data_IF_377559591662
#
_entry.id   IF_377559591662
#
_cell.length_a   1.000
_cell.length_b   1.000
_cell.length_c   1.000
_cell.angle_alpha   90.00
_cell.angle_beta   90.00
_cell.angle_gamma   90.00
#
_symmetry.space_group_name_H-M   'P 1'
#
loop_
_entity.id
_entity.type
_entity.pdbx_description
1 polymer ?
#
# COMPACT_ATOMS: atom_id res chain seq x y z
N UNK A 1 27.21 56.39 -36.37
CA UNK A 1 25.97 55.89 -36.63
C UNK A 1 25.77 54.11 -36.47
N UNK A 2 27.20 53.22 -37.50
CA UNK A 2 27.58 51.86 -37.42
C UNK A 2 27.26 51.11 -36.04
N UNK A 3 28.65 51.88 -35.15
CA UNK A 3 28.48 51.26 -34.24
C UNK A 3 27.40 51.37 -33.08
N UNK A 4 26.50 52.67 -32.58
CA UNK A 4 24.96 52.61 -32.34
C UNK A 4 24.46 51.03 -32.48
N UNK A 5 24.03 51.37 -33.79
CA UNK A 5 23.56 49.93 -34.46
C UNK A 5 23.92 48.64 -33.87
N UNK A 6 25.44 48.50 -33.92
CA UNK A 6 26.12 47.10 -33.89
C UNK A 6 25.90 47.18 -32.05
N UNK A 7 25.67 48.13 -31.57
CA UNK A 7 25.56 47.91 -29.60
C UNK A 7 24.49 47.50 -29.76
N UNK A 8 23.41 48.12 -30.43
CA UNK A 8 21.74 47.72 -30.35
C UNK A 8 21.29 46.47 -30.46
N UNK A 9 22.01 46.25 -31.86
CA UNK A 9 21.78 44.37 -32.38
C UNK A 9 22.47 43.77 -30.99
N UNK A 10 23.46 43.80 -30.25
CA UNK A 10 24.00 42.83 -29.87
C UNK A 10 23.33 42.74 -28.67
N UNK A 11 23.07 43.87 -27.57
CA UNK A 11 21.91 43.60 -26.65
C UNK A 11 20.72 43.57 -26.95
N UNK A 12 19.97 43.44 -28.12
CA UNK A 12 18.84 42.34 -28.37
C UNK A 12 18.72 41.02 -28.11
N UNK A 13 20.12 40.77 -28.94
CA UNK A 13 20.43 39.25 -29.02
C UNK A 13 20.85 38.35 -27.29
N UNK A 14 21.33 39.21 -26.62
CA UNK A 14 21.67 39.32 -25.41
C UNK A 14 20.24 38.89 -24.58
N UNK A 15 19.26 39.76 -24.91
CA UNK A 15 17.73 39.60 -24.43
C UNK A 15 17.29 38.81 -24.71
N UNK A 16 17.25 38.36 -26.16
CA UNK A 16 16.67 37.20 -26.87
C UNK A 16 17.53 35.61 -25.95
N UNK A 17 18.33 35.82 -25.93
CA UNK A 17 19.33 34.55 -25.30
C UNK A 17 18.68 34.21 -23.97
N UNK A 18 18.58 35.36 -22.86
CA UNK A 18 17.90 35.63 -21.79
C UNK A 18 16.90 35.17 -21.49
N UNK A 19 15.89 35.68 -22.34
CA UNK A 19 14.30 34.91 -22.63
C UNK A 19 14.45 33.36 -23.56
N UNK A 20 14.95 33.12 -24.00
CA UNK A 20 15.29 31.75 -24.24
C UNK A 20 15.82 30.87 -23.12
N UNK A 21 16.77 31.22 -22.61
CA UNK A 21 16.88 30.31 -21.03
C UNK A 21 16.40 30.04 -20.22
N UNK A 22 15.46 31.61 -19.80
CA UNK A 22 13.95 31.01 -18.96
C UNK A 22 13.13 30.73 -19.25
N UNK A 23 12.72 30.51 -20.82
CA UNK A 23 11.65 29.51 -21.23
C UNK A 23 12.13 28.27 -21.42
N UNK A 24 13.43 27.65 -21.49
CA UNK A 24 14.20 26.58 -21.22
C UNK A 24 13.94 25.97 -20.17
N UNK A 25 14.58 27.01 -19.06
CA UNK A 25 14.21 26.42 -17.75
C UNK A 25 12.93 26.00 -17.07
N UNK A 26 11.52 26.98 -17.36
CA UNK A 26 10.25 26.56 -17.51
C UNK A 26 9.93 25.58 -18.34
N UNK A 27 10.51 25.49 -18.80
CA UNK A 27 9.86 23.98 -19.67
C UNK A 27 10.68 22.54 -18.81
N UNK A 28 11.63 22.29 -18.39
CA UNK A 28 12.64 22.12 -18.23
C UNK A 28 11.94 21.44 -16.58
N UNK A 29 11.59 22.74 -15.62
CA UNK A 29 10.81 22.50 -14.24
C UNK A 29 9.15 21.84 -15.03
N UNK A 30 8.79 22.38 -15.71
CA UNK A 30 7.36 21.40 -16.00
C UNK A 30 7.79 20.14 -16.17
N UNK A 31 8.60 19.63 -17.03
CA UNK A 31 8.52 18.37 -17.53
C UNK A 31 9.27 17.63 -16.62
N UNK A 32 9.98 17.78 -15.83
CA UNK A 32 10.24 17.45 -13.97
C UNK A 32 9.49 17.24 -13.55
N UNK A 33 8.65 18.17 -12.91
CA UNK A 33 7.37 18.06 -12.28
C UNK A 33 6.53 17.60 -12.62
N UNK A 34 5.81 17.37 -13.82
CA UNK A 34 4.93 16.28 -14.45
C UNK A 34 5.75 14.55 -14.65
N UNK A 35 6.71 14.35 -14.26
CA UNK A 35 7.29 13.24 -14.37
C UNK A 35 7.41 12.06 -12.93
N UNK A 36 7.74 13.47 -12.03
CA UNK A 36 7.07 13.20 -10.44
C UNK A 36 5.41 13.24 -9.85
N UNK A 37 4.60 13.60 -11.07
CA UNK A 37 3.24 13.04 -10.44
C UNK A 37 2.55 11.74 -11.62
N UNK A 38 3.80 10.86 -12.38
CA UNK A 38 3.31 10.01 -13.05
C UNK A 38 3.65 8.68 -11.79
N UNK A 39 3.32 8.72 -10.51
CA UNK A 39 3.55 8.05 -9.61
C UNK A 39 2.33 6.79 -10.26
N UNK A 40 2.72 6.19 -10.80
CA UNK A 40 1.89 4.79 -11.17
C UNK A 40 1.15 4.44 -9.98
N UNK A 41 -0.30 4.32 -9.98
CA UNK A 41 -0.86 3.65 -8.30
C UNK A 41 -0.85 2.23 -8.34
N UNK A 42 0.42 2.07 -7.60
CA UNK A 42 1.01 1.21 -7.20
C UNK A 42 -0.41 -0.05 -6.22
N UNK A 43 -1.88 0.38 -6.25
CA UNK A 43 -2.58 0.38 -5.62
C UNK A 43 -3.81 -0.85 -6.47
N UNK A 44 -4.55 -1.98 -6.00
CA UNK A 44 -5.61 -2.25 -6.50
C UNK A 44 -6.81 -2.36 -5.77
N UNK A 45 -8.22 -2.16 -6.34
CA UNK A 45 -9.42 -1.70 -5.89
C UNK A 45 -10.04 -2.57 -6.53
N UNK A 46 -11.12 -2.99 -5.49
CA UNK A 46 -12.03 -4.41 -5.27
C UNK A 46 -13.19 -3.90 -4.77
N UNK A 47 -14.39 -4.24 -5.48
CA UNK A 47 -15.74 -4.03 -4.45
C UNK A 47 -16.52 -5.50 -4.72
N UNK A 48 -16.89 -6.06 -3.66
CA UNK A 48 -18.21 -6.84 -3.81
C UNK A 48 -19.13 -6.78 -2.76
N UNK A 49 -19.79 -7.84 -2.50
CA UNK A 49 -21.03 -8.02 -1.56
C UNK A 49 -20.55 -8.80 -0.44
N UNK A 50 -19.78 -10.10 -1.25
CA UNK A 50 -19.51 -11.16 -0.08
C UNK A 50 -17.68 -10.89 -0.88
N UNK A 51 -16.81 -11.27 0.13
CA UNK A 51 -15.36 -11.07 0.00
C UNK A 51 -14.80 -12.66 0.67
N UNK A 52 -14.04 -13.56 -0.36
CA UNK A 52 -13.37 -14.62 0.26
C UNK A 52 -11.78 -13.90 0.34
N UNK A 53 -10.49 -13.71 1.17
CA UNK A 53 -9.83 -13.36 1.42
C UNK A 53 -8.37 -14.83 1.69
N UNK A 54 -8.09 -15.14 1.47
CA UNK A 54 -6.63 -16.08 1.51
C UNK A 54 -4.93 -15.54 1.53
N UNK A 55 -4.22 -15.73 2.67
CA UNK A 55 -3.33 -15.87 2.25
C UNK A 55 -2.11 -17.38 1.95
N UNK A 56 -2.07 -17.07 0.12
CA UNK A 56 -1.23 -18.36 0.10
C UNK A 56 -0.34 -18.86 0.20
N UNK A 57 0.38 -20.36 1.13
CA UNK A 57 1.42 -20.26 1.60
C UNK A 57 2.44 -20.43 0.83
N UNK A 58 2.51 -20.72 -0.56
CA UNK A 58 3.55 -20.55 -1.21
C UNK A 58 3.93 -19.68 -1.59
N UNK A 59 3.31 -17.90 -0.91
CA UNK A 59 4.01 -16.76 -1.31
C UNK A 59 3.98 -15.62 0.03
N UNK A 60 3.83 -16.65 1.03
CA UNK A 60 3.62 -16.04 2.43
C UNK A 60 5.10 -15.18 2.86
N UNK A 61 6.07 -15.90 1.95
CA UNK A 61 7.69 -15.55 2.50
C UNK A 61 7.55 -13.58 1.93
N UNK A 62 6.58 -13.50 1.10
CA UNK A 62 6.92 -12.13 0.25
C UNK A 62 5.87 -11.42 1.39
N UNK A 63 5.49 -11.46 2.16
CA UNK A 63 4.67 -10.50 3.23
C UNK A 63 5.74 -10.12 4.09
N UNK A 64 6.04 -8.72 3.93
CA UNK A 64 7.31 -8.00 4.52
C UNK A 64 6.74 -7.22 5.48
N UNK A 65 7.37 -6.14 6.62
CA UNK A 65 6.82 -5.08 7.02
C UNK A 65 6.04 -3.67 6.69
N UNK A 66 5.79 -3.10 6.84
CA UNK A 66 4.74 -2.38 6.18
C UNK A 66 3.92 -2.55 4.81
N UNK A 67 3.63 -3.76 4.79
CA UNK A 67 2.68 -4.55 3.69
C UNK A 67 1.25 -4.05 4.38
N UNK A 68 0.41 -3.64 3.34
CA UNK A 68 -0.78 -3.48 4.31
C UNK A 68 -2.24 -3.52 3.15
N UNK A 69 -2.81 -4.30 3.82
CA UNK A 69 -4.68 -4.28 3.00
C UNK A 69 -5.58 -3.30 3.94
N UNK A 70 -6.45 -2.59 3.11
CA UNK A 70 -7.42 -1.83 3.59
C UNK A 70 -9.20 -2.61 3.17
N UNK A 71 -9.84 -2.79 3.94
CA UNK A 71 -11.31 -3.15 3.81
C UNK A 71 -11.64 -2.07 4.85
N UNK A 72 -12.50 -1.74 3.88
CA UNK A 72 -14.09 -0.08 4.28
C UNK A 72 -12.55 0.91 4.44
N UNK A 73 -13.16 1.14 5.72
CA UNK A 73 -11.85 2.46 6.54
C UNK A 73 -11.25 1.66 7.75
N UNK A 74 -10.92 -0.15 7.32
CA UNK A 74 -9.82 -0.64 8.25
C UNK A 74 -8.57 -1.10 7.71
N UNK A 75 -7.44 -0.42 7.90
CA UNK A 75 -6.29 -0.27 7.94
C UNK A 75 -5.66 -1.43 8.56
N UNK A 76 -5.08 -2.46 7.30
CA UNK A 76 -4.74 -3.93 8.60
C UNK A 76 -2.85 -3.51 7.90
N UNK A 77 -2.14 -3.62 8.89
CA UNK A 77 -0.72 -3.38 8.43
C UNK A 77 -0.32 -4.86 8.85
N UNK A 78 1.16 -5.21 8.15
CA UNK A 78 2.53 -6.38 8.80
C UNK A 78 3.14 -5.82 9.06
N UNK A 79 3.21 -6.41 10.48
CA UNK A 79 4.33 -5.79 11.80
C UNK A 79 5.02 -6.83 11.53
N UNK A 80 6.76 -6.59 11.59
CA UNK A 80 7.65 -7.50 12.05
C UNK A 80 8.13 -7.92 13.59
N UNK A 81 7.19 -6.92 14.24
CA UNK A 81 7.28 -6.94 15.75
C UNK A 81 5.79 -6.60 16.33
N UNK A 82 5.10 -7.91 16.68
CA UNK A 82 3.88 -7.62 17.01
C UNK A 82 3.59 -7.81 18.68
N UNK A 83 5.08 -7.21 19.60
CA UNK A 83 4.72 -7.22 21.36
C UNK A 83 3.89 -6.49 21.64
N UNK A 84 3.13 -5.55 21.40
CA UNK A 84 2.15 -4.98 21.36
C UNK A 84 1.19 -4.77 20.12
N UNK A 85 -0.01 -5.83 20.42
CA UNK A 85 -1.31 -5.57 19.46
C UNK A 85 -1.88 -4.42 19.39
N UNK A 86 -1.62 -3.70 18.78
CA UNK A 86 -2.43 -2.62 18.51
C UNK A 86 -3.35 -3.31 17.60
N UNK A 87 -4.94 -3.44 17.27
CA UNK A 87 -6.13 -4.19 17.22
C UNK A 87 -6.00 -4.26 15.60
N UNK A 88 -5.04 -3.58 15.03
CA UNK A 88 -4.66 -3.51 13.58
C UNK A 88 -4.01 -4.00 13.22
N UNK A 89 -3.09 -4.38 12.71
CA UNK A 89 -1.65 -4.91 13.08
C UNK A 89 -1.57 -6.34 12.92
N UNK A 90 -1.01 -7.19 12.17
CA UNK A 90 -0.90 -8.38 11.87
C UNK A 90 0.43 -8.84 11.63
N UNK A 91 0.75 -10.22 11.72
CA UNK A 91 2.20 -10.59 11.56
C UNK A 91 2.69 -10.47 10.07
N UNK A 92 3.91 -9.85 9.47
CA UNK A 92 4.97 -10.28 8.73
C UNK A 92 4.76 -12.04 8.91
N UNK A 93 5.96 -12.64 7.55
CA UNK A 93 6.09 -13.76 7.33
C UNK A 93 7.01 -14.09 8.18
N UNK A 94 8.08 -13.52 8.92
CA UNK A 94 9.23 -13.83 9.89
C UNK A 94 8.80 -12.63 10.60
N UNK A 95 8.24 -12.47 11.85
CA UNK A 95 8.56 -12.17 13.10
C UNK A 95 8.53 -12.22 14.54
N UNK A 96 9.29 -11.12 15.27
CA UNK A 96 9.49 -11.38 16.62
C UNK A 96 8.32 -11.70 16.95
N UNK A 97 7.90 -12.86 18.01
CA UNK A 97 6.98 -13.04 19.03
C UNK A 97 6.84 -12.31 20.33
N UNK A 98 8.32 -12.37 20.74
CA UNK A 98 8.56 -12.03 21.44
C UNK A 98 10.21 -11.49 21.87
N UNK A 99 10.39 -10.46 23.09
CA UNK A 99 11.55 -10.26 23.39
C UNK A 99 11.66 -9.94 25.04
N UNK A 100 12.84 -10.87 25.60
CA UNK A 100 13.32 -10.94 26.67
C UNK A 100 14.42 -10.65 27.16
N UNK A 101 14.72 -9.57 28.24
CA UNK A 101 16.33 -9.49 28.52
C UNK A 101 17.29 -9.57 27.15
N UNK A 102 16.70 -9.15 25.74
CA UNK A 102 17.87 -8.39 24.99
C UNK A 102 18.07 -9.74 24.01
N UNK A 103 17.00 -10.84 24.59
CA UNK A 103 16.89 -11.58 23.66
C UNK A 103 15.38 -11.70 22.57
N UNK A 104 15.98 -12.37 21.44
CA UNK A 104 14.59 -11.95 20.59
C UNK A 104 14.36 -13.46 20.54
N UNK A 105 12.38 -13.80 20.48
CA UNK A 105 12.10 -15.43 19.98
C UNK A 105 11.39 -14.64 18.23
N UNK A 106 12.03 -15.17 17.27
CA UNK A 106 11.42 -15.03 15.88
C UNK A 106 10.71 -16.36 15.24
N UNK A 107 9.58 -15.97 15.25
CA UNK A 107 8.51 -17.10 14.50
C UNK A 107 8.03 -17.06 13.26
N UNK A 108 7.91 -17.58 12.28
CA UNK A 108 7.16 -17.65 11.20
C UNK A 108 5.97 -17.93 10.93
N UNK A 109 5.07 -16.80 10.36
CA UNK A 109 3.57 -17.15 10.15
C UNK A 109 2.94 -17.81 9.05
N UNK A 110 2.05 -18.48 9.65
CA UNK A 110 1.75 -19.30 8.32
C UNK A 110 0.12 -18.97 7.60
N UNK A 111 -0.26 -19.54 6.99
CA UNK A 111 -1.53 -19.09 6.18
C UNK A 111 -2.89 -19.07 7.29
N UNK A 112 -2.53 -19.72 8.19
CA UNK A 112 -3.83 -20.27 9.32
C UNK A 112 -3.92 -18.85 10.43
N UNK A 113 -2.31 -18.32 10.68
CA UNK A 113 -1.97 -17.34 11.90
C UNK A 113 -2.50 -16.28 11.08
N UNK A 114 -1.87 -15.86 9.75
CA UNK A 114 -2.38 -14.80 9.12
C UNK A 114 -3.99 -14.29 8.90
N UNK A 115 -4.46 -15.68 8.73
CA UNK A 115 -6.31 -15.17 8.32
C UNK A 115 -6.71 -15.08 9.77
N UNK A 116 -6.50 -16.23 11.01
CA UNK A 116 -6.63 -15.87 12.27
C UNK A 116 -6.80 -14.24 12.53
N UNK A 117 -5.54 -13.79 12.49
CA UNK A 117 -4.71 -12.84 12.74
C UNK A 117 -6.25 -11.61 11.86
N UNK A 118 -6.07 -11.62 10.84
CA UNK A 118 -7.22 -10.74 9.97
C UNK A 118 -8.60 -10.62 10.65
N UNK A 119 -8.53 -12.16 10.74
CA UNK A 119 -10.30 -12.44 10.97
C UNK A 119 -10.74 -11.33 12.38
N UNK A 120 -9.84 -11.55 13.92
CA UNK A 120 -9.92 -10.64 14.89
C UNK A 120 -9.80 -9.10 14.53
N UNK A 121 -9.08 -9.14 13.62
CA UNK A 121 -9.09 -7.66 13.56
C UNK A 121 -10.71 -7.02 12.67
N UNK A 122 -11.08 -7.84 12.10
CA UNK A 122 -12.44 -7.19 11.23
C UNK A 122 -13.50 -7.96 12.30
N UNK A 123 -13.69 -8.67 12.78
CA UNK A 123 -14.22 -8.97 14.21
C UNK A 123 -14.35 -7.91 15.21
N UNK A 124 -13.04 -7.30 15.73
CA UNK A 124 -13.54 -6.28 16.61
C UNK A 124 -14.13 -4.65 15.66
N UNK A 125 -14.60 -4.58 14.74
CA UNK A 125 -15.16 -3.18 13.83
C UNK A 125 -16.40 -3.82 14.02
N UNK A 126 -17.04 -4.69 14.56
CA UNK A 126 -18.77 -5.61 14.18
C UNK A 126 -19.00 -4.92 13.34
N UNK A 127 -18.70 -4.40 11.87
CA UNK A 127 -19.51 -4.27 10.77
C UNK A 127 -19.96 -5.73 9.78
N UNK A 128 -19.06 -6.69 10.33
CA UNK A 128 -19.43 -7.89 9.19
C UNK A 128 -19.65 -9.01 9.43
N UNK A 129 -20.70 -9.85 8.78
CA UNK A 129 -20.57 -11.64 9.21
C UNK A 129 -19.85 -12.18 8.71
N UNK A 130 -19.26 -13.60 9.07
CA UNK A 130 -18.24 -14.46 8.38
C UNK A 130 -19.01 -15.41 8.48
N UNK A 131 -19.02 -16.38 7.47
CA UNK A 131 -20.30 -17.22 6.41
C UNK A 131 -19.27 -18.53 7.53
N UNK A 132 -18.15 -18.93 6.98
CA UNK A 132 -17.71 -20.10 7.13
C UNK A 132 -16.15 -19.83 8.39
N UNK A 133 -16.85 -20.07 9.36
CA UNK A 133 -15.99 -19.89 10.74
C UNK A 133 -14.62 -20.74 10.55
N UNK A 134 -15.17 -22.00 10.04
CA UNK A 134 -14.25 -23.49 10.28
C UNK A 134 -13.13 -23.47 9.21
N UNK A 135 -13.71 -22.82 8.01
CA UNK A 135 -12.79 -22.74 6.76
C UNK A 135 -11.36 -21.91 7.56
N UNK A 136 -11.76 -20.98 8.70
CA UNK A 136 -10.21 -20.24 9.02
C UNK A 136 -9.47 -21.17 9.81
N UNK A 137 -9.81 -21.90 10.59
CA UNK A 137 -8.96 -22.70 11.48
C UNK A 137 -8.61 -24.05 10.27
N UNK A 138 -9.06 -24.55 9.34
CA UNK A 138 -8.23 -25.45 8.33
C UNK A 138 -7.56 -25.05 7.31
N UNK A 139 -7.64 -23.74 6.91
CA UNK A 139 -6.62 -23.33 5.94
C UNK A 139 -6.96 -21.70 5.89
N UNK A 140 -7.08 -20.86 6.68
CA UNK A 140 -6.68 -19.65 6.74
C UNK A 140 -7.84 -18.12 5.92
N UNK A 141 -8.26 -19.21 5.30
CA UNK A 141 -9.45 -18.50 4.63
C UNK A 141 -10.83 -17.77 5.11
N UNK A 142 -10.92 -16.76 4.62
CA UNK A 142 -11.92 -15.61 5.40
C UNK A 142 -12.91 -15.37 4.59
N UNK A 143 -14.09 -16.08 4.65
CA UNK A 143 -15.51 -15.30 3.59
C UNK A 143 -16.35 -14.73 5.37
N UNK A 144 -16.86 -13.26 4.73
CA UNK A 144 -17.43 -12.05 4.86
C UNK A 144 -18.28 -11.48 4.15
N UNK A 145 -19.18 -10.86 4.60
CA UNK A 145 -20.17 -9.70 4.10
C UNK A 145 -20.36 -8.77 5.29
N UNK A 146 -20.95 -8.03 4.61
CA UNK A 146 -21.48 -6.43 5.64
C UNK A 146 -22.88 -6.69 6.54
N UNK A 147 -22.94 -6.42 7.80
CA UNK A 147 -24.07 -5.92 8.04
C UNK A 147 -25.16 -5.94 7.62
N UNK A 148 -24.45 -4.64 7.14
CA UNK A 148 -25.64 -3.30 6.30
C UNK A 148 -25.66 -3.86 4.74
N UNK A 149 -25.49 -4.86 4.69
CA UNK A 149 -25.66 -5.47 3.02
C UNK A 149 -25.08 -4.53 2.01
N UNK A 150 -23.95 -3.48 2.52
CA UNK A 150 -23.40 -2.88 1.28
C UNK A 150 -22.55 -3.53 0.64
N UNK A 151 -21.40 -3.17 -0.58
CA UNK A 151 -20.58 -3.31 -1.16
C UNK A 151 -19.36 -3.24 -0.02
N UNK A 152 -18.70 -4.08 0.54
CA UNK A 152 -16.71 -3.74 1.20
C UNK A 152 -16.21 -3.58 -0.34
N UNK A 153 -15.75 -2.32 0.11
CA UNK A 153 -14.47 -2.31 -0.54
C UNK A 153 -13.45 -2.51 -0.09
N UNK A 154 -11.80 -3.14 -1.05
CA UNK A 154 -10.79 -3.64 -0.47
C UNK A 154 -9.78 -2.93 -1.44
N UNK A 155 -8.76 -2.04 -0.84
CA UNK A 155 -7.45 -1.50 -1.33
C UNK A 155 -6.50 -2.31 -1.01
N UNK A 156 -5.38 -2.51 -2.05
CA UNK A 156 -4.02 -3.11 -1.21
C UNK A 156 -2.86 -2.85 -2.34
N UNK A 157 -1.62 -3.47 -2.13
CA UNK A 157 -0.74 -3.06 -3.38
C UNK A 157 -0.77 -3.90 -4.52
N UNK A 158 0.18 -3.49 -5.41
CA UNK A 158 -0.54 -4.65 -6.86
C UNK A 158 0.11 -6.00 -6.44
N UNK A 159 1.88 -5.87 -5.76
CA UNK A 159 2.58 -7.35 -5.75
C UNK A 159 2.33 -7.49 -4.10
N UNK A 160 1.17 -7.10 -3.24
CA UNK A 160 0.95 -7.57 -2.05
C UNK A 160 0.47 -9.24 -2.42
N UNK A 161 0.94 -10.32 -1.53
CA UNK A 161 0.64 -11.56 -2.15
C UNK A 161 -0.32 -12.47 -1.08
N UNK A 162 -1.76 -11.38 -1.61
CA UNK A 162 -2.85 -11.82 -0.96
C UNK A 162 -3.68 -12.75 -2.34
N UNK A 163 -4.91 -13.47 -1.67
CA UNK A 163 -5.71 -14.24 -2.51
C UNK A 163 -7.01 -13.63 -2.32
N UNK A 164 -7.74 -12.95 -3.38
CA UNK A 164 -8.87 -11.87 -2.83
C UNK A 164 -9.98 -12.22 -4.29
N UNK A 165 -11.01 -13.22 -3.81
CA UNK A 165 -11.94 -14.24 -4.38
C UNK A 165 -13.73 -13.35 -4.35
N UNK A 166 -14.31 -13.40 -5.11
CA UNK A 166 -15.50 -12.87 -5.10
C UNK A 166 -16.85 -14.30 -4.92
#
# INVERSE_FOLDING_TARGET
>A
MITELIKTQKLRNFQLLDMLKKQLKTIITLVTLSLVFSCTNNTIKKSNNIISINYPESNLFKIKDGNWIIIDDIKVTHKNNIEKVNNFSIPSYSFTSLKVEGKTLTEKANTIDMGMHLYNVLKHSNKYIFHNKAEILINGKITFSRKDKKKILIEYKKNYPVNISF
#
